data_IF_488594428158
#
_entry.id   IF_488594428158
#
_cell.length_a   1.000
_cell.length_b   1.000
_cell.length_c   1.000
_cell.angle_alpha   90.00
_cell.angle_beta   90.00
_cell.angle_gamma   90.00
#
_symmetry.space_group_name_H-M   'P 1'
#
loop_
_entity.id
_entity.type
_entity.pdbx_description
1 polymer ?
#
# COMPACT_ATOMS: atom_id res chain seq x y z
N UNK A 1 4.91 0.33 8.03
CA UNK A 1 6.07 0.53 7.74
C UNK A 1 6.61 1.46 8.30
N UNK A 2 6.55 2.77 8.43
CA UNK A 2 7.33 3.61 9.54
C UNK A 2 7.39 3.46 10.77
N UNK A 3 6.46 2.95 11.50
CA UNK A 3 6.51 1.93 12.89
C UNK A 3 6.91 0.82 12.54
N UNK A 4 7.68 0.06 11.84
CA UNK A 4 8.55 -0.78 11.95
C UNK A 4 9.72 -0.42 12.13
N UNK A 5 9.80 0.30 11.28
CA UNK A 5 11.30 0.89 10.75
C UNK A 5 11.81 2.00 12.15
N UNK A 6 10.62 2.13 12.97
CA UNK A 6 11.35 3.23 14.13
C UNK A 6 10.60 2.16 15.39
N UNK A 7 10.54 1.27 15.28
CA UNK A 7 10.01 0.27 15.96
C UNK A 7 11.49 -0.77 17.06
N UNK A 8 11.40 -1.43 17.48
CA UNK A 8 12.33 -2.07 18.54
C UNK A 8 13.12 -2.78 18.36
N UNK A 9 13.03 -3.17 16.88
CA UNK A 9 14.04 -4.63 15.69
C UNK A 9 15.11 -3.59 15.36
N UNK A 10 14.74 -2.28 14.76
CA UNK A 10 15.63 -1.36 13.97
C UNK A 10 16.16 0.03 14.75
N UNK A 11 15.14 0.30 16.27
CA UNK A 11 15.43 1.55 16.50
C UNK A 11 16.05 2.73 15.75
N UNK A 12 15.79 2.86 14.64
CA UNK A 12 16.20 3.86 13.39
C UNK A 12 15.38 5.24 13.95
N UNK A 13 16.42 6.32 13.59
CA UNK A 13 15.15 7.75 14.15
C UNK A 13 14.10 7.81 12.87
N UNK A 14 13.50 8.89 13.79
CA UNK A 14 12.38 8.89 12.37
C UNK A 14 12.98 9.59 11.49
N UNK A 15 13.51 10.23 11.10
CA UNK A 15 14.39 10.75 10.51
C UNK A 15 15.05 9.88 9.08
N UNK A 16 15.55 8.56 9.70
CA UNK A 16 16.30 7.00 9.11
C UNK A 16 15.06 6.72 8.29
N UNK A 17 14.07 6.19 9.28
CA UNK A 17 12.48 6.25 8.68
C UNK A 17 11.75 6.65 7.39
N UNK A 18 12.09 7.51 7.81
CA UNK A 18 11.63 8.79 6.61
C UNK A 18 12.41 8.50 5.50
N UNK A 19 14.00 8.68 5.67
CA UNK A 19 14.55 8.19 4.04
C UNK A 19 13.95 6.82 3.23
N UNK A 20 14.04 6.01 4.27
CA UNK A 20 13.83 4.55 4.08
C UNK A 20 12.39 4.51 3.15
N UNK A 21 11.17 5.67 3.13
CA UNK A 21 10.05 6.17 2.41
C UNK A 21 10.63 6.45 0.70
N UNK A 22 11.83 7.27 0.96
CA UNK A 22 11.94 7.79 -0.53
C UNK A 22 11.81 6.74 -1.89
N UNK A 23 12.46 5.85 -1.87
CA UNK A 23 12.07 4.60 -3.06
C UNK A 23 10.64 4.67 -3.32
N UNK A 24 9.93 4.29 -2.36
CA UNK A 24 8.61 4.36 -2.28
C UNK A 24 8.03 5.72 -3.40
N UNK A 25 8.16 6.81 -2.73
CA UNK A 25 7.43 8.17 -3.24
C UNK A 25 7.69 7.88 -4.73
N UNK A 26 9.10 8.22 -4.47
CA UNK A 26 9.82 8.27 -6.12
C UNK A 26 9.44 7.28 -6.98
N UNK A 27 9.46 5.54 -6.70
CA UNK A 27 8.46 4.85 -7.66
C UNK A 27 7.10 5.49 -7.87
N UNK A 28 6.40 5.45 -7.64
CA UNK A 28 5.18 6.28 -7.45
C UNK A 28 5.46 7.50 -8.38
N UNK A 29 5.89 8.61 -8.01
CA UNK A 29 6.49 9.41 -9.09
C UNK A 29 6.63 9.13 -10.65
N UNK A 30 7.32 8.14 -10.31
CA UNK A 30 8.12 7.87 -11.59
C UNK A 30 6.63 7.16 -12.52
N UNK A 31 6.52 6.12 -11.84
CA UNK A 31 5.82 4.68 -12.51
C UNK A 31 4.50 5.19 -12.75
N UNK A 32 3.70 6.14 -12.09
CA UNK A 32 2.35 7.10 -12.23
C UNK A 32 2.37 7.44 -13.71
N UNK A 33 3.02 8.57 -14.28
CA UNK A 33 2.66 9.03 -15.62
C UNK A 33 2.75 8.06 -16.33
N UNK A 34 4.32 7.01 -16.61
CA UNK A 34 4.44 5.88 -17.42
C UNK A 34 3.24 5.11 -17.28
N UNK A 35 2.62 4.50 -16.61
CA UNK A 35 1.67 3.62 -16.60
C UNK A 35 0.54 4.47 -17.45
N UNK A 36 0.29 5.91 -17.15
CA UNK A 36 -0.71 6.02 -17.86
C UNK A 36 -0.76 6.70 -18.89
N UNK A 37 0.49 7.41 -19.51
CA UNK A 37 0.79 7.29 -21.30
C UNK A 37 0.47 5.88 -21.53
N UNK A 38 1.13 4.52 -21.23
CA UNK A 38 0.95 3.38 -21.79
C UNK A 38 -0.22 2.79 -21.35
N UNK A 39 -0.71 2.74 -20.61
CA UNK A 39 -2.57 2.44 -20.27
C UNK A 39 -3.73 3.45 -21.76
N UNK A 40 -3.04 4.41 -21.73
CA UNK A 40 -3.76 5.19 -23.02
C UNK A 40 -3.79 4.58 -24.09
N UNK A 41 -2.54 4.06 -24.41
CA UNK A 41 -2.19 3.56 -26.04
C UNK A 41 -2.63 1.79 -26.12
N UNK A 42 -2.77 1.00 -24.63
CA UNK A 42 -2.65 -0.30 -24.37
C UNK A 42 -3.49 -0.89 -24.19
N UNK A 43 -4.38 0.34 -23.44
CA UNK A 43 -5.70 -0.20 -22.97
C UNK A 43 -5.32 -0.35 -21.05
N UNK A 44 -6.15 0.35 -19.83
CA UNK A 44 -5.99 0.40 -18.75
C UNK A 44 -5.83 -1.00 -17.88
N UNK A 45 -6.97 -1.89 -18.55
CA UNK A 45 -6.79 -3.00 -17.44
C UNK A 45 -5.80 -3.84 -17.04
N UNK A 46 -4.87 -3.99 -18.02
CA UNK A 46 -3.53 -4.90 -18.41
C UNK A 46 -2.21 -4.16 -17.21
N UNK A 47 -2.62 -2.86 -17.01
CA UNK A 47 -1.73 -1.73 -15.95
C UNK A 47 -2.36 -2.04 -14.69
N UNK A 48 -3.95 -2.02 -14.84
CA UNK A 48 -4.68 -2.13 -13.14
C UNK A 48 -4.33 -3.61 -12.68
N UNK A 49 -4.13 -4.54 -13.58
CA UNK A 49 -4.28 -6.09 -12.88
C UNK A 49 -2.55 -6.23 -13.10
N UNK A 50 -2.08 -5.66 -13.51
CA UNK A 50 -0.26 -5.72 -13.50
C UNK A 50 0.21 -5.42 -12.00
N UNK A 51 -0.54 -3.89 -11.70
CA UNK A 51 0.08 -3.42 -10.89
C UNK A 51 -0.15 -3.57 -9.51
N UNK A 52 -1.66 -4.46 -9.15
CA UNK A 52 -2.33 -5.11 -8.39
C UNK A 52 -1.21 -6.22 -7.99
N UNK A 53 -0.96 -7.17 -8.83
CA UNK A 53 -0.07 -8.04 -8.38
C UNK A 53 1.67 -7.90 -8.25
N UNK A 54 1.83 -6.89 -8.82
CA UNK A 54 3.19 -6.19 -9.05
C UNK A 54 3.22 -6.31 -7.21
N UNK A 55 1.81 -5.26 -6.82
CA UNK A 55 2.19 -4.83 -5.36
C UNK A 55 2.17 -5.78 -4.32
N UNK A 56 1.06 -6.87 -4.54
CA UNK A 56 0.63 -8.31 -3.86
C UNK A 56 2.31 -9.28 -3.85
N UNK A 57 3.00 -9.41 -4.66
CA UNK A 57 4.38 -9.95 -4.74
C UNK A 57 5.18 -8.85 -3.44
N UNK A 58 4.86 -7.61 -3.81
CA UNK A 58 6.00 -6.93 -3.24
C UNK A 58 5.68 -6.99 -1.83
N UNK A 59 4.16 -7.12 -1.23
CA UNK A 59 3.40 -7.47 0.06
C UNK A 59 3.94 -8.59 0.65
N UNK A 60 3.94 -9.42 -0.38
CA UNK A 60 4.07 -10.45 0.45
C UNK A 60 5.57 -11.13 0.42
N UNK A 61 6.39 -10.27 -0.68
CA UNK A 61 8.28 -10.96 0.11
C UNK A 61 8.18 -10.18 1.77
N UNK A 62 7.46 -8.70 1.75
CA UNK A 62 7.44 -7.93 3.10
C UNK A 62 7.23 -8.93 3.93
N UNK A 63 6.25 -9.89 3.84
CA UNK A 63 5.52 -10.91 5.43
C UNK A 63 6.91 -11.73 5.71
N UNK A 64 8.07 -11.60 4.52
CA UNK A 64 9.42 -12.64 4.53
C UNK A 64 10.39 -11.92 5.62
N UNK A 65 9.91 -10.84 5.66
CA UNK A 65 10.95 -9.88 6.56
C UNK A 65 11.54 -10.15 7.94
N UNK A 66 12.71 -10.44 8.07
CA UNK A 66 13.28 -10.66 9.28
C UNK A 66 13.95 -9.17 10.40
N UNK A 67 13.78 -9.64 11.79
CA UNK A 67 14.69 -8.43 12.26
C UNK A 67 16.19 -8.41 12.10
N UNK A 68 16.52 -7.36 11.97
CA UNK A 68 18.15 -7.27 11.04
C UNK A 68 18.27 -7.45 9.98
N UNK A 69 17.79 -7.68 9.11
CA UNK A 69 17.97 -7.83 7.27
C UNK A 69 18.79 -6.29 6.87
N UNK A 70 19.39 -6.79 5.89
CA UNK A 70 20.36 -5.58 5.38
C UNK A 70 18.93 -4.55 4.38
N UNK A 71 19.71 -3.22 4.56
CA UNK A 71 18.95 -2.33 3.64
C UNK A 71 17.93 -2.61 2.55
N UNK A 72 19.35 -3.44 1.63
CA UNK A 72 19.35 -3.78 0.12
C UNK A 72 18.12 -4.99 -0.09
N UNK A 73 17.69 -5.43 0.97
CA UNK A 73 16.43 -6.80 0.98
C UNK A 73 15.54 -5.68 1.13
N UNK A 74 15.49 -5.05 1.85
CA UNK A 74 13.75 -3.97 2.18
C UNK A 74 13.81 -2.52 0.84
N UNK A 75 14.74 -2.59 -0.03
CA UNK A 75 14.46 -1.98 -0.91
C UNK A 75 13.83 -2.52 -2.45
N UNK A 76 13.92 -3.02 -2.67
CA UNK A 76 13.63 -4.35 -3.53
C UNK A 76 11.74 -4.59 -3.56
N UNK A 77 11.48 -4.90 -2.73
CA UNK A 77 10.25 -4.94 -2.05
C UNK A 77 9.33 -3.31 -1.96
N UNK A 78 10.34 -2.68 -1.43
CA UNK A 78 9.31 -1.46 -1.37
C UNK A 78 9.24 -0.84 -2.97
N UNK A 79 10.13 -1.11 -3.83
CA UNK A 79 10.13 -0.61 -4.62
C UNK A 79 9.12 -1.29 -6.09
N UNK A 80 8.80 -2.59 -5.55
CA UNK A 80 7.79 -3.62 -6.03
C UNK A 80 6.27 -3.07 -5.66
N UNK A 81 6.51 -2.60 -4.50
CA UNK A 81 4.81 -1.80 -3.90
C UNK A 81 4.77 -0.17 -4.69
N UNK A 82 5.52 -0.01 -4.77
CA UNK A 82 5.47 1.80 -4.90
C UNK A 82 5.30 1.81 -6.41
N UNK A 83 5.94 0.82 -7.38
CA UNK A 83 5.75 0.72 -8.55
C UNK A 83 4.28 0.25 -9.01
N UNK A 84 3.83 -0.75 -8.31
CA UNK A 84 2.80 -1.34 -8.74
C UNK A 84 1.47 -0.68 -8.35
N UNK A 85 1.73 0.22 -7.16
CA UNK A 85 0.66 1.31 -6.41
C UNK A 85 0.97 2.81 -7.88
N UNK A 86 1.98 3.18 -8.24
CA UNK A 86 1.85 3.93 -9.66
C UNK A 86 1.63 3.50 -10.59
N UNK A 87 1.72 2.31 -10.91
CA UNK A 87 0.97 1.37 -12.19
C UNK A 87 -0.38 1.40 -12.14
N UNK A 88 -1.20 0.72 -10.68
CA UNK A 88 -2.35 1.08 -10.44
C UNK A 88 -3.66 2.57 -10.46
N UNK A 89 -2.88 3.56 -9.99
CA UNK A 89 -3.33 4.68 -9.31
C UNK A 89 -3.61 5.52 -10.93
N UNK A 90 -2.66 5.71 -11.50
CA UNK A 90 -3.37 6.38 -12.87
C UNK A 90 -4.18 6.35 -13.77
N UNK A 91 -4.20 4.97 -14.01
CA UNK A 91 -5.21 3.94 -14.92
C UNK A 91 -6.44 3.98 -14.54
N UNK A 92 -6.06 3.68 -12.82
CA UNK A 92 -7.75 3.38 -12.56
C UNK A 92 -7.98 4.62 -12.07
N UNK A 93 -7.71 5.82 -11.77
CA UNK A 93 -8.39 6.68 -11.85
C UNK A 93 -9.09 7.36 -13.02
N UNK A 94 -8.63 7.37 -14.33
CA UNK A 94 -8.81 7.74 -15.45
C UNK A 94 -9.90 6.76 -15.94
N UNK A 95 -9.72 5.23 -15.84
CA UNK A 95 -10.75 4.25 -15.93
C UNK A 95 -12.54 4.95 -15.36
N UNK A 96 -12.00 5.47 -14.31
CA UNK A 96 -13.66 5.62 -13.37
C UNK A 96 -14.11 6.90 -13.81
N UNK A 97 -12.75 8.18 -13.88
CA UNK A 97 -13.67 9.21 -14.70
C UNK A 97 -14.14 8.86 -16.17
N UNK A 98 -13.42 7.95 -16.70
CA UNK A 98 -14.08 7.65 -18.43
C UNK A 98 -15.49 6.99 -18.00
N UNK A 99 -16.05 6.20 -17.60
CA UNK A 99 -17.46 5.70 -17.04
C UNK A 99 -18.28 6.54 -17.00
N UNK A 100 -18.03 8.08 -16.88
CA UNK A 100 -18.55 8.94 -16.31
C UNK A 100 -18.98 10.28 -17.07
N UNK A 101 -20.21 10.54 -17.74
CA UNK A 101 -20.74 11.77 -18.23
C UNK A 101 -19.64 12.88 -17.96
N UNK A 102 -19.29 13.80 -19.17
CA UNK A 102 -18.32 15.20 -18.46
C UNK A 102 -18.92 15.91 -17.65
N UNK A 103 -20.40 16.21 -17.74
CA UNK A 103 -20.90 17.01 -16.91
C UNK A 103 -21.01 16.52 -15.18
N UNK A 104 -20.72 15.05 -14.89
CA UNK A 104 -20.80 14.98 -13.39
C UNK A 104 -19.38 14.06 -12.90
N UNK A 105 -18.49 14.71 -13.70
CA UNK A 105 -16.79 13.88 -13.69
C UNK A 105 -16.98 15.02 -11.83
N UNK A 106 -17.19 16.28 -11.69
CA UNK A 106 -16.93 16.67 -10.61
C UNK A 106 -17.69 15.89 -9.59
N UNK A 107 -18.51 15.50 -9.25
CA UNK A 107 -19.64 14.70 -8.63
C UNK A 107 -18.74 12.92 -8.21
N UNK A 108 -18.66 12.67 -9.27
CA UNK A 108 -18.07 11.67 -9.56
C UNK A 108 -16.43 11.47 -9.22
N UNK A 109 -15.77 12.34 -9.16
CA UNK A 109 -13.98 12.63 -8.56
C UNK A 109 -14.79 12.70 -7.29
N UNK A 110 -15.33 13.59 -6.62
CA UNK A 110 -15.76 13.87 -5.41
C UNK A 110 -15.79 12.35 -4.10
N UNK A 111 -17.30 11.76 -5.00
CA UNK A 111 -17.87 10.40 -4.32
C UNK A 111 -16.42 9.54 -4.76
N UNK A 112 -15.46 8.79 -5.38
CA UNK A 112 -14.42 7.95 -5.30
C UNK A 112 -13.13 8.44 -4.79
N UNK A 113 -12.83 10.29 -4.30
CA UNK A 113 -12.17 10.53 -3.44
C UNK A 113 -12.84 10.16 -2.00
N UNK A 114 -14.22 10.11 -1.66
CA UNK A 114 -14.47 9.72 -0.21
C UNK A 114 -14.69 8.33 0.11
N UNK A 115 -14.90 7.66 -1.31
CA UNK A 115 -14.92 5.83 -1.22
C UNK A 115 -13.26 5.34 -0.85
N UNK A 116 -12.30 6.09 -1.68
CA UNK A 116 -10.95 5.90 -1.34
C UNK A 116 -10.47 6.39 -0.02
N UNK A 117 -10.86 7.57 0.29
CA UNK A 117 -10.23 7.87 2.06
C UNK A 117 -11.42 7.02 3.00
N UNK A 118 -12.61 6.89 2.51
CA UNK A 118 -13.34 5.80 3.71
C UNK A 118 -12.21 4.24 3.84
N UNK A 119 -11.97 3.80 2.29
CA UNK A 119 -11.01 2.91 3.09
C UNK A 119 -9.86 3.04 3.24
N UNK A 120 -8.70 4.02 3.22
CA UNK A 120 -8.28 4.18 4.10
C UNK A 120 -8.25 4.13 5.35
N UNK A 121 -9.17 4.66 5.85
CA UNK A 121 -9.81 5.22 7.31
C UNK A 121 -9.99 3.26 7.85
N UNK A 122 -10.37 2.88 7.21
CA UNK A 122 -11.19 1.02 7.51
C UNK A 122 -9.48 0.62 7.74
N UNK A 123 -9.06 0.66 6.77
CA UNK A 123 -7.88 -0.12 6.43
C UNK A 123 -6.87 -0.02 7.91
N UNK A 124 -6.93 1.12 8.04
CA UNK A 124 -5.75 1.93 9.48
C UNK A 124 -6.46 1.17 10.75
N UNK A 125 -7.68 1.70 10.56
CA UNK A 125 -8.42 0.72 11.90
C UNK A 125 -8.71 -0.53 12.16
N UNK A 126 -8.56 -1.05 10.94
CA UNK A 126 -8.35 -2.47 11.07
C UNK A 126 -7.00 -3.05 11.64
N UNK A 127 -6.10 -2.20 10.52
CA UNK A 127 -4.24 -2.37 11.34
C UNK A 127 -4.27 -1.91 13.17
N UNK A 128 -4.54 -1.03 13.31
CA UNK A 128 -4.76 -1.08 14.75
C UNK A 128 -5.44 -2.40 15.51
N UNK A 129 -6.54 -2.72 15.63
CA UNK A 129 -7.31 -3.25 16.04
C UNK A 129 -6.39 -4.74 16.38
N UNK A 130 -5.98 -5.17 15.01
CA UNK A 130 -4.89 -6.41 15.00
C UNK A 130 -3.79 -6.38 16.06
N UNK A 131 -2.92 -4.69 15.71
CA UNK A 131 -2.09 -4.73 17.00
C UNK A 131 -2.37 -3.78 18.39
N UNK A 132 -3.68 -3.54 18.74
CA UNK A 132 -3.82 -4.09 20.13
C UNK A 132 -4.10 -5.17 20.67
N UNK A 133 -4.76 -6.42 19.76
CA UNK A 133 -4.92 -7.50 20.15
C UNK A 133 -3.24 -8.28 20.68
N UNK A 134 -2.43 -7.67 19.92
CA UNK A 134 -0.95 -8.23 20.52
C UNK A 134 -0.38 -7.77 21.57
N UNK A 135 -0.91 -6.57 21.17
CA UNK A 135 0.67 -5.73 22.51
C UNK A 135 -0.91 -4.18 22.88
N UNK A 136 -0.50 -4.23 24.20
CA UNK A 136 -1.63 -3.14 25.16
C UNK A 136 -1.11 -2.12 24.90
N UNK A 137 -2.21 -0.66 24.89
CA UNK A 137 -2.31 0.15 24.56
C UNK A 137 -0.73 1.02 24.87
N UNK A 138 -1.07 0.74 26.26
CA UNK A 138 0.52 1.40 27.17
C UNK A 138 1.93 0.93 26.53
N UNK A 139 1.93 -0.63 26.43
CA UNK A 139 3.21 -1.28 25.63
C UNK A 139 3.57 -0.42 23.88
N UNK A 140 2.34 0.05 23.49
CA UNK A 140 2.23 1.07 22.04
C UNK A 140 3.31 2.30 22.42
N UNK A 141 2.31 2.46 23.54
CA UNK A 141 3.02 4.07 23.97
C UNK A 141 4.27 4.44 23.69
N UNK A 142 5.08 3.41 24.68
CA UNK A 142 6.85 3.25 24.72
C UNK A 142 7.06 2.15 23.40
N UNK A 143 6.46 1.75 22.72
CA UNK A 143 6.91 1.75 21.48
C UNK A 143 7.49 2.82 20.34
N UNK A 144 6.20 3.81 20.59
CA UNK A 144 6.07 4.64 19.42
C UNK A 144 7.06 5.84 19.89
N UNK A 145 7.45 6.01 21.52
CA UNK A 145 8.31 6.67 22.02
C UNK A 145 9.55 6.55 22.17
N UNK A 146 9.91 5.31 21.19
CA UNK A 146 11.25 4.93 21.45
C UNK A 146 11.89 4.31 23.32
N UNK A 147 10.47 4.36 24.24
CA UNK A 147 11.04 3.55 25.64
C UNK A 147 11.46 2.35 25.47
N UNK A 148 11.75 1.59 26.86
CA UNK A 148 12.33 0.25 26.65
C UNK A 148 11.08 -0.91 27.31
N UNK A 149 11.31 -1.07 26.07
CA UNK A 149 9.52 -2.27 25.96
C UNK A 149 9.59 -3.51 26.03
N UNK A 150 9.43 -3.99 26.59
CA UNK A 150 9.50 -5.55 26.76
C UNK A 150 9.62 -6.73 25.66
N UNK A 151 10.81 -7.52 25.66
CA UNK A 151 11.52 -7.82 24.03
C UNK A 151 10.09 -8.95 23.71
N UNK A 152 8.96 -9.39 24.21
CA UNK A 152 8.19 -10.29 23.97
C UNK A 152 7.16 -9.55 22.60
N UNK A 153 6.98 -8.38 24.24
CA UNK A 153 5.42 -7.34 23.29
C UNK A 153 6.41 -6.37 21.58
N UNK A 154 7.89 -6.17 21.45
CA UNK A 154 8.29 -6.01 20.20
C UNK A 154 7.97 -7.36 19.76
N UNK A 155 8.38 -8.67 19.75
CA UNK A 155 7.86 -10.04 19.02
C UNK A 155 6.85 -9.85 18.94
N UNK A 156 5.62 -9.72 19.67
CA UNK A 156 3.95 -9.29 19.13
C UNK A 156 4.12 -8.32 17.93
N UNK A 157 4.00 -7.35 18.30
CA UNK A 157 4.14 -6.05 17.32
C UNK A 157 4.50 -6.32 16.22
N UNK A 158 5.84 -6.82 15.67
CA UNK A 158 6.52 -7.40 14.17
C UNK A 158 5.69 -8.43 13.62
N UNK A 159 4.88 -9.65 14.93
CA UNK A 159 3.65 -10.33 14.63
C UNK A 159 3.07 -10.14 13.62
N UNK A 160 2.64 -9.00 14.33
CA UNK A 160 1.02 -8.20 13.90
C UNK A 160 1.21 -7.71 12.87
N UNK A 161 2.41 -6.88 12.09
CA UNK A 161 2.92 -6.27 11.39
C UNK A 161 3.18 -7.13 10.32
N UNK A 162 2.89 -8.55 9.98
CA UNK A 162 3.12 -9.48 9.20
C UNK A 162 2.03 -9.83 8.73
N UNK A 163 1.12 -10.27 9.81
CA UNK A 163 -0.31 -10.38 9.80
C UNK A 163 -1.02 -9.48 8.86
N UNK A 164 -1.22 -8.08 8.82
CA UNK A 164 -1.01 -7.08 8.23
C UNK A 164 -0.75 -6.79 6.79
N UNK A 165 0.12 -7.53 6.80
CA UNK A 165 1.13 -7.46 5.02
C UNK A 165 0.23 -8.29 4.62
N UNK A 166 0.21 -9.60 5.13
CA UNK A 166 -0.43 -10.82 4.30
C UNK A 166 -1.85 -10.66 4.17
N UNK A 167 -2.57 -9.85 5.02
CA UNK A 167 -3.87 -9.50 5.32
C UNK A 167 -4.22 -8.28 3.50
N UNK A 168 -2.92 -7.50 3.37
CA UNK A 168 -3.32 -6.41 2.46
C UNK A 168 -2.82 -6.91 1.21
N UNK A 169 -1.83 -7.95 1.22
CA UNK A 169 -1.79 -9.13 -0.02
C UNK A 169 -2.77 -9.64 -0.45
N UNK A 170 -3.63 -10.57 0.52
CA UNK A 170 -5.01 -11.33 0.16
C UNK A 170 -6.12 -10.43 -0.20
N UNK A 171 -6.19 -8.98 0.12
CA UNK A 171 -7.25 -8.14 -0.07
C UNK A 171 -6.91 -7.45 -1.48
N UNK A 172 -5.47 -7.26 -2.06
CA UNK A 172 -5.20 -7.13 -3.39
C UNK A 172 -5.57 -7.86 -4.42
N UNK A 173 -5.14 -9.53 -3.98
CA UNK A 173 -5.43 -10.08 -4.64
C UNK A 173 -7.03 -10.48 -4.91
N UNK A 174 -7.97 -10.75 -4.01
CA UNK A 174 -9.16 -10.43 -4.01
C UNK A 174 -9.64 -9.77 -4.95
N UNK A 175 -9.30 -8.07 -5.03
CA UNK A 175 -9.49 -6.78 -5.73
C UNK A 175 -9.43 -7.44 -7.19
N UNK A 176 -8.55 -8.74 -7.72
CA UNK A 176 -8.19 -8.77 -9.17
C UNK A 176 -9.69 -9.21 -9.67
N UNK A 177 -10.45 -10.00 -8.67
CA UNK A 177 -11.45 -10.45 -9.17
C UNK A 177 -12.32 -9.38 -9.88
N UNK A 178 -12.73 -8.40 -9.43
CA UNK A 178 -13.49 -7.77 -9.51
C UNK A 178 -13.54 -6.63 -11.13
N UNK A 179 -11.88 -6.65 -10.90
CA UNK A 179 -11.24 -5.82 -12.06
C UNK A 179 -11.20 -7.01 -13.53
N UNK A 180 -10.95 -8.28 -13.02
CA UNK A 180 -10.98 -9.10 -14.58
C UNK A 180 -12.95 -9.15 -15.09
N UNK A 181 -13.55 -8.81 -13.75
CA UNK A 181 -15.43 -8.80 -14.32
C UNK A 181 -15.63 -7.50 -14.94
N UNK A 182 -15.31 -6.04 -14.89
CA UNK A 182 -14.94 -5.34 -15.71
C UNK A 182 -14.85 -5.25 -17.04
N UNK A 183 -15.94 -5.60 -18.36
CA UNK A 183 -15.69 -5.28 -19.16
C UNK A 183 -15.22 -3.41 -19.82
N UNK A 184 -14.43 -4.19 -21.02
CA UNK A 184 -13.87 -2.89 -21.29
C UNK A 184 -14.84 -1.30 -22.38
N UNK A 185 -14.58 -0.68 -21.23
CA UNK A 185 -15.79 0.66 -21.75
C UNK A 185 -14.72 0.88 -23.43
N UNK A 186 -16.22 0.61 -24.35
CA UNK A 186 -16.12 0.96 -25.29
C UNK A 186 -15.43 2.49 -25.47
N UNK A 187 -14.52 2.93 -26.70
CA UNK A 187 -13.89 4.36 -26.58
C UNK A 187 -15.48 4.86 -27.33
N UNK A 188 -16.04 5.53 -26.94
CA UNK A 188 -16.87 6.80 -27.62
C UNK A 188 -15.87 7.73 -28.46
N UNK A 189 -16.06 7.39 -29.71
CA UNK A 189 -16.03 8.24 -30.89
C UNK A 189 -16.53 9.39 -30.38
#
# INVERSE_FOLDING_TARGET
MTFYLQGPTMKLSALQAGLYLIPVSFTIATFGPISGWLSDKYGSKFFIIGGLLTSAVGFLILTRLQPHENFSHLLIPLVLVGSGMGMFAAPNRTAVMNSVPAHRRGTASGMSTTLVTLGNILSLGLSFLIITQAVSVSDLETIFTGGNSNFTNAINFVNSIHVIFFLSAAVLLASIIPSIIERPLRPRS
#
